data_IF_573791817789
#
_entry.id   IF_573791817789
#
_cell.length_a   1.000
_cell.length_b   1.000
_cell.length_c   1.000
_cell.angle_alpha   90.00
_cell.angle_beta   90.00
_cell.angle_gamma   90.00
#
_symmetry.space_group_name_H-M   'P 1'
#
loop_
_entity.id
_entity.type
_entity.pdbx_description
1 polymer ?
#
# COMPACT_ATOMS: atom_id res chain seq x y z
N UNK A 1 -69.61 -5.58 -41.80
CA UNK A 1 -67.87 -5.40 -41.47
C UNK A 1 -67.77 -6.01 -40.71
N UNK A 2 -68.19 -7.43 -40.03
CA UNK A 2 -67.68 -8.10 -38.58
C UNK A 2 -66.19 -8.25 -38.56
N UNK A 3 -65.08 -7.19 -38.36
CA UNK A 3 -64.14 -7.59 -38.04
C UNK A 3 -63.38 -6.82 -36.86
N UNK A 4 -64.22 -6.73 -35.64
CA UNK A 4 -63.70 -5.91 -34.47
C UNK A 4 -63.70 -6.22 -33.02
N UNK A 5 -64.27 -7.56 -33.08
CA UNK A 5 -64.71 -8.32 -31.60
C UNK A 5 -64.07 -9.49 -31.17
N UNK A 6 -63.53 -10.45 -32.12
CA UNK A 6 -62.48 -11.70 -31.99
C UNK A 6 -60.91 -11.38 -31.35
N UNK A 7 -60.58 -10.30 -32.18
CA UNK A 7 -58.98 -9.99 -32.10
C UNK A 7 -58.95 -9.41 -30.72
N UNK A 8 -59.64 -8.66 -30.41
CA UNK A 8 -59.30 -7.96 -28.75
C UNK A 8 -59.50 -9.05 -27.24
N UNK A 9 -60.41 -10.05 -27.92
CA UNK A 9 -60.81 -11.28 -26.36
C UNK A 9 -59.16 -12.04 -25.86
N UNK A 10 -58.57 -12.31 -27.31
CA UNK A 10 -57.58 -13.05 -27.11
C UNK A 10 -56.18 -12.34 -27.36
N UNK A 11 -56.27 -10.65 -27.28
CA UNK A 11 -54.55 -10.34 -27.14
C UNK A 11 -54.67 -10.08 -25.24
N UNK A 12 -55.86 -9.88 -24.48
CA UNK A 12 -55.72 -9.26 -22.95
C UNK A 12 -55.18 -10.40 -22.51
N UNK A 13 -55.36 -11.60 -22.12
CA UNK A 13 -54.63 -12.59 -21.39
C UNK A 13 -53.04 -12.79 -22.02
N UNK A 14 -52.91 -12.64 -23.04
CA UNK A 14 -51.61 -12.82 -23.54
C UNK A 14 -50.85 -11.45 -23.15
N UNK A 15 -51.39 -10.26 -23.28
CA UNK A 15 -50.58 -8.95 -22.44
C UNK A 15 -50.40 -9.08 -21.07
N UNK A 16 -51.08 -9.68 -20.14
CA UNK A 16 -50.90 -10.03 -18.76
C UNK A 16 -50.22 -11.15 -18.52
N UNK A 17 -50.26 -11.77 -19.68
CA UNK A 17 -48.77 -12.89 -19.48
C UNK A 17 -47.28 -12.51 -19.55
N UNK A 18 -47.39 -11.73 -20.61
CA UNK A 18 -45.98 -10.79 -20.74
C UNK A 18 -46.06 -9.63 -20.09
N UNK A 19 -46.69 -8.88 -18.97
CA UNK A 19 -46.20 -7.81 -18.26
C UNK A 19 -45.64 -9.45 -16.79
N UNK A 20 -46.57 -10.33 -16.34
CA UNK A 20 -45.84 -10.89 -15.32
C UNK A 20 -44.44 -11.78 -15.72
N UNK A 21 -44.28 -12.06 -17.10
CA UNK A 21 -43.02 -12.78 -17.51
C UNK A 21 -41.80 -11.71 -17.43
N UNK A 22 -42.63 -10.19 -17.65
CA UNK A 22 -41.06 -9.40 -17.81
C UNK A 22 -41.22 -8.64 -16.10
N UNK A 23 -41.87 -8.62 -15.75
CA UNK A 23 -41.87 -8.35 -13.91
C UNK A 23 -40.77 -9.07 -12.95
N UNK A 24 -41.06 -10.66 -13.64
CA UNK A 24 -40.09 -11.21 -13.13
C UNK A 24 -38.72 -11.03 -13.59
N UNK A 25 -38.98 -11.24 -14.47
CA UNK A 25 -37.13 -11.34 -15.60
C UNK A 25 -36.39 -9.59 -14.56
N UNK A 26 -37.34 -8.67 -14.61
CA UNK A 26 -36.57 -7.41 -13.98
C UNK A 26 -36.61 -7.96 -12.47
N UNK A 27 -37.02 -8.34 -11.97
CA UNK A 27 -37.24 -8.88 -10.26
C UNK A 27 -35.49 -9.72 -10.25
N UNK A 28 -35.44 -10.42 -11.50
CA UNK A 28 -34.11 -11.54 -11.36
C UNK A 28 -33.00 -10.47 -11.78
N UNK A 29 -33.29 -9.43 -12.62
CA UNK A 29 -32.02 -8.65 -12.89
C UNK A 29 -32.05 -7.72 -11.80
N UNK A 30 -32.78 -7.14 -11.37
CA UNK A 30 -32.45 -6.25 -10.03
C UNK A 30 -32.00 -7.16 -8.69
N UNK A 31 -32.53 -8.52 -8.17
CA UNK A 31 -32.02 -8.63 -7.13
C UNK A 31 -30.55 -9.75 -7.36
N UNK A 32 -30.51 -9.76 -8.18
CA UNK A 32 -28.95 -10.21 -8.81
C UNK A 32 -27.58 -9.03 -9.05
N UNK A 33 -28.14 -7.81 -9.60
CA UNK A 33 -27.51 -6.95 -9.26
C UNK A 33 -27.35 -6.02 -7.42
N UNK A 34 -28.07 -6.17 -6.88
CA UNK A 34 -27.84 -6.16 -5.28
C UNK A 34 -27.12 -7.26 -4.61
N UNK A 35 -27.39 -8.00 -5.19
CA UNK A 35 -26.18 -9.54 -4.82
C UNK A 35 -24.53 -9.63 -4.84
N UNK A 36 -24.61 -8.68 -6.32
CA UNK A 36 -23.36 -9.03 -7.00
C UNK A 36 -22.75 -7.34 -5.73
N UNK A 37 -23.68 -6.45 -6.08
CA UNK A 37 -23.28 -5.11 -5.64
C UNK A 37 -23.09 -4.84 -4.19
N UNK A 38 -23.37 -5.87 -3.16
CA UNK A 38 -23.05 -6.11 -1.91
C UNK A 38 -22.10 -6.77 -1.28
N UNK A 39 -21.78 -8.45 -2.21
CA UNK A 39 -21.14 -8.88 -2.59
C UNK A 39 -19.24 -8.00 -2.47
N UNK A 40 -19.67 -7.32 -3.56
CA UNK A 40 -18.26 -5.99 -4.32
C UNK A 40 -18.16 -5.12 -2.74
N UNK A 41 -18.94 -4.54 -2.56
CA UNK A 41 -19.35 -3.84 -0.94
C UNK A 41 -18.33 -4.77 0.39
N UNK A 42 -18.74 -5.98 0.17
CA UNK A 42 -17.89 -6.90 0.80
C UNK A 42 -16.55 -7.02 0.33
N UNK A 43 -16.38 -7.40 -0.65
CA UNK A 43 -14.91 -7.69 -0.76
C UNK A 43 -13.92 -6.47 -0.59
N UNK A 44 -14.61 -5.25 -0.98
CA UNK A 44 -13.96 -4.02 -0.15
C UNK A 44 -13.68 -4.03 1.18
N UNK A 45 -14.41 -4.51 2.23
CA UNK A 45 -14.33 -4.62 3.22
C UNK A 45 -13.77 -5.81 4.12
N UNK A 46 -13.27 -6.93 3.33
CA UNK A 46 -12.75 -8.74 3.42
C UNK A 46 -10.94 -7.40 4.19
N UNK A 47 -11.06 -6.91 5.06
CA UNK A 47 -9.86 -6.73 6.07
C UNK A 47 -8.73 -6.99 6.02
N UNK A 48 -8.12 -6.85 5.70
CA UNK A 48 -6.34 -7.82 5.96
C UNK A 48 -5.91 -7.54 7.49
N UNK A 49 -6.48 -8.22 8.25
CA UNK A 49 -6.00 -8.78 9.97
C UNK A 49 -4.69 -9.08 10.08
N UNK A 50 -3.55 -8.09 9.42
CA UNK A 50 -2.55 -7.93 10.20
C UNK A 50 -1.65 -7.18 9.44
N UNK A 51 -1.79 -6.09 10.65
CA UNK A 51 -1.16 -4.62 10.17
C UNK A 51 -1.83 -3.60 9.31
N UNK A 52 -3.02 -3.64 9.40
CA UNK A 52 -3.96 -2.28 8.62
C UNK A 52 -3.56 -0.92 9.21
N UNK A 53 -2.95 -0.88 10.46
CA UNK A 53 -2.53 0.67 10.75
C UNK A 53 -1.19 0.61 10.12
N UNK A 54 -0.20 -0.03 9.46
CA UNK A 54 1.15 0.51 8.18
C UNK A 54 0.36 0.49 7.14
N UNK A 55 -1.13 0.45 6.69
CA UNK A 55 -1.44 0.62 5.39
C UNK A 55 -1.11 1.97 4.90
N UNK A 56 -0.56 2.21 4.03
CA UNK A 56 -0.19 3.77 3.56
C UNK A 56 1.09 4.12 4.49
N UNK A 57 1.48 3.78 5.50
CA UNK A 57 2.44 4.13 5.89
C UNK A 57 4.03 4.29 5.48
N UNK A 58 4.61 5.13 5.37
CA UNK A 58 6.06 5.25 5.19
C UNK A 58 7.03 4.71 5.65
N UNK A 59 8.27 4.03 4.99
CA UNK A 59 9.36 3.60 5.93
C UNK A 59 10.14 4.51 5.69
N UNK A 60 11.18 4.83 6.22
CA UNK A 60 12.44 5.86 6.97
C UNK A 60 13.55 5.73 5.76
N UNK A 61 14.11 6.49 4.83
CA UNK A 61 14.93 6.17 4.31
C UNK A 61 16.08 6.71 4.48
N UNK A 62 17.31 6.26 4.30
CA UNK A 62 18.97 6.22 4.76
C UNK A 62 19.08 6.89 3.59
N UNK A 63 19.80 7.90 3.34
CA UNK A 63 20.72 8.54 2.55
C UNK A 63 21.70 8.56 3.01
N UNK A 64 22.66 8.07 2.39
CA UNK A 64 23.81 7.50 2.53
C UNK A 64 24.44 6.58 1.33
N UNK A 65 26.10 6.72 1.16
CA UNK A 65 26.77 5.88 0.05
C UNK A 65 28.19 5.51 1.01
N UNK A 66 28.75 4.57 0.18
CA UNK A 66 30.30 4.66 0.77
C UNK A 66 31.12 5.74 0.95
N UNK A 67 32.19 5.59 1.85
CA UNK A 67 33.06 6.81 2.21
C UNK A 67 34.01 6.51 2.13
N UNK A 68 35.37 7.08 1.85
CA UNK A 68 36.40 7.22 1.36
C UNK A 68 37.14 8.10 1.98
N UNK A 69 37.55 7.39 3.47
CA UNK A 69 38.62 8.19 3.92
C UNK A 69 40.43 8.18 4.27
N UNK A 70 41.04 9.17 4.25
CA UNK A 70 42.49 9.28 4.41
C UNK A 70 42.66 8.53 5.87
N UNK A 71 43.99 7.74 6.19
CA UNK A 71 44.36 7.01 7.61
C UNK A 71 44.76 8.55 8.18
N UNK A 72 44.25 8.14 9.42
CA UNK A 72 44.13 9.22 10.56
C UNK A 72 43.20 10.91 10.62
N UNK A 73 42.49 10.58 9.75
CA UNK A 73 41.25 11.47 9.77
C UNK A 73 40.02 11.61 10.50
N UNK A 74 39.36 12.46 11.19
CA UNK A 74 38.13 11.94 12.22
C UNK A 74 37.33 12.06 11.00
N UNK A 75 36.34 10.85 11.62
CA UNK A 75 35.58 10.40 10.73
C UNK A 75 33.95 10.25 11.47
N UNK A 76 33.21 11.30 10.86
CA UNK A 76 31.84 11.27 11.47
C UNK A 76 30.84 10.87 11.03
N UNK A 77 30.37 10.03 11.27
CA UNK A 77 29.15 9.21 10.54
C UNK A 77 27.58 9.97 10.25
N UNK A 78 27.31 11.09 11.00
CA UNK A 78 25.75 11.49 11.11
C UNK A 78 26.32 12.96 10.10
N UNK A 79 27.54 13.04 9.33
CA UNK A 79 27.69 14.24 8.76
C UNK A 79 27.50 13.68 7.13
N UNK A 80 27.43 12.46 6.90
CA UNK A 80 27.49 11.97 5.52
C UNK A 80 26.04 10.79 5.52
N UNK A 81 25.78 10.88 6.97
CA UNK A 81 24.43 9.92 6.64
C UNK A 81 23.50 10.44 7.19
N UNK A 82 22.12 10.56 6.26
CA UNK A 82 20.97 11.30 6.35
C UNK A 82 19.93 10.32 6.59
N UNK A 83 18.50 10.47 6.76
CA UNK A 83 17.51 10.02 7.23
C UNK A 83 16.15 10.55 6.69
N UNK A 84 15.09 10.69 5.91
CA UNK A 84 14.09 11.08 5.79
C UNK A 84 13.09 10.30 5.61
N UNK A 85 11.91 10.38 6.48
CA UNK A 85 10.65 10.06 5.91
C UNK A 85 9.63 10.80 5.89
N UNK A 86 8.91 10.27 4.97
CA UNK A 86 7.98 10.55 4.42
C UNK A 86 6.84 11.27 5.34
N UNK A 87 6.40 10.83 6.26
CA UNK A 87 5.54 11.29 7.54
C UNK A 87 6.44 11.85 8.62
N UNK A 88 7.57 11.77 9.33
CA UNK A 88 7.55 12.14 10.26
C UNK A 88 8.83 13.58 9.20
N UNK A 89 9.25 13.43 8.49
CA UNK A 89 10.35 14.35 7.79
C UNK A 89 11.63 13.80 7.99
N UNK A 90 12.65 14.65 8.58
CA UNK A 90 13.84 14.66 8.84
C UNK A 90 14.16 13.80 9.78
N UNK A 91 14.64 13.01 10.00
CA UNK A 91 15.04 11.70 11.31
C UNK A 91 16.18 11.42 11.26
N UNK A 92 16.74 12.29 10.76
CA UNK A 92 18.44 12.31 10.81
C UNK A 92 19.20 12.17 12.16
N UNK A 93 18.68 12.88 13.19
CA UNK A 93 19.06 12.62 14.50
C UNK A 93 18.56 11.57 15.16
N UNK A 94 17.91 10.72 15.03
CA UNK A 94 17.04 9.42 15.31
C UNK A 94 18.25 8.50 15.09
N UNK A 95 18.91 8.20 14.29
CA UNK A 95 20.05 7.25 13.53
C UNK A 95 20.88 6.31 14.93
N UNK A 96 20.70 5.27 14.33
CA UNK A 96 21.42 4.50 15.74
C UNK A 96 22.37 3.72 14.51
N UNK A 97 23.96 4.22 15.13
CA UNK A 97 25.00 3.46 14.50
C UNK A 97 25.69 2.41 15.07
N UNK A 98 26.17 1.30 14.78
CA UNK A 98 26.46 0.27 15.22
C UNK A 98 27.71 -0.46 14.26
N UNK A 99 28.78 -0.59 15.04
CA UNK A 99 30.01 -0.99 14.37
C UNK A 99 31.25 -0.10 14.90
N UNK A 100 32.55 -0.46 14.58
CA UNK A 100 33.91 0.30 15.27
C UNK A 100 34.53 0.51 14.02
N UNK A 101 34.87 1.70 13.63
CA UNK A 101 35.60 1.98 12.68
C UNK A 101 36.74 2.51 12.61
N UNK A 102 38.00 1.79 12.77
CA UNK A 102 39.28 2.78 13.47
C UNK A 102 39.74 3.09 12.18
N UNK A 103 40.60 4.25 12.19
CA UNK A 103 41.06 5.45 11.35
C UNK A 103 42.45 5.08 11.27
N UNK A 104 42.54 4.76 11.92
CA UNK A 104 44.26 4.66 12.09
C UNK A 104 45.02 3.49 11.07
N UNK A 105 44.16 2.25 10.81
CA UNK A 105 44.20 1.24 10.17
C UNK A 105 43.47 1.11 9.12
N UNK A 106 44.57 0.78 8.14
CA UNK A 106 43.90 0.83 6.72
C UNK A 106 43.14 -0.18 6.51
N UNK A 107 42.17 -0.36 5.85
CA UNK A 107 40.62 -1.70 5.54
C UNK A 107 39.55 -0.48 5.02
N UNK A 108 38.73 -1.78 4.60
CA UNK A 108 37.29 -1.68 4.57
C UNK A 108 36.32 -1.74 5.83
N UNK A 109 35.87 -0.85 6.06
CA UNK A 109 35.24 -1.46 7.88
C UNK A 109 33.63 -1.20 7.07
N UNK A 110 32.67 -1.58 8.12
CA UNK A 110 31.77 -2.23 7.54
C UNK A 110 30.50 -1.38 8.98
N UNK A 111 29.71 -0.30 8.42
CA UNK A 111 28.92 0.50 9.30
C UNK A 111 27.60 -0.05 9.35
N UNK A 112 27.06 -0.53 10.38
CA UNK A 112 25.51 -0.65 10.31
C UNK A 112 24.49 0.34 11.04
N UNK A 113 23.58 0.92 9.91
CA UNK A 113 22.97 2.39 10.19
C UNK A 113 20.98 2.33 10.64
N UNK A 114 21.11 2.14 11.27
CA UNK A 114 19.37 1.99 11.90
C UNK A 114 18.76 2.80 12.13
N UNK A 115 17.00 3.23 11.54
CA UNK A 115 16.50 4.45 11.95
C UNK A 115 15.41 3.16 12.32
N UNK A 116 14.24 4.71 13.22
CA UNK A 116 13.42 3.67 13.39
C UNK A 116 12.51 5.18 13.53
N UNK A 117 11.39 4.81 12.79
CA UNK A 117 10.09 6.42 13.08
C UNK A 117 9.08 6.14 13.70
N UNK A 118 8.11 7.63 14.13
CA UNK A 118 7.57 7.03 15.15
C UNK A 118 6.65 6.42 15.63
N UNK A 119 6.32 5.73 14.52
CA UNK A 119 5.30 4.44 14.39
C UNK A 119 6.03 3.04 14.54
N UNK A 120 7.15 3.06 14.86
CA UNK A 120 8.00 2.10 15.28
C UNK A 120 8.51 1.29 13.75
N UNK A 121 8.40 1.77 12.76
CA UNK A 121 8.71 1.04 11.44
C UNK A 121 10.55 1.55 11.64
N UNK A 122 11.23 0.09 11.22
CA UNK A 122 12.87 0.15 11.17
C UNK A 122 13.31 0.18 9.97
N UNK A 123 14.58 0.73 9.33
CA UNK A 123 15.31 0.80 8.29
C UNK A 123 16.57 0.50 9.05
N UNK A 124 16.83 -0.53 8.02
CA UNK A 124 18.60 -0.69 8.19
C UNK A 124 19.17 -1.03 6.78
N UNK A 125 20.52 0.27 6.69
CA UNK A 125 21.60 0.21 6.17
C UNK A 125 22.73 0.05 6.15
N UNK A 126 23.50 -0.51 5.40
CA UNK A 126 25.23 -0.50 5.34
C UNK A 126 25.58 -0.12 4.77
N UNK A 127 26.93 0.83 5.13
CA UNK A 127 27.67 1.47 4.89
C UNK A 127 29.30 0.32 4.84
N UNK A 128 29.77 0.76 3.32
CA UNK A 128 31.17 0.46 3.36
C UNK A 128 31.84 2.11 3.66
N UNK A 129 33.03 1.62 4.60
CA UNK A 129 34.07 2.77 4.58
C UNK A 129 35.62 2.23 4.47
N UNK A 130 35.80 3.08 2.83
CA UNK A 130 37.60 2.65 3.09
C UNK A 130 38.42 3.63 3.62
N UNK A 131 39.23 3.06 4.26
CA UNK A 131 40.62 3.59 4.81
C UNK A 131 41.70 3.14 4.33
N UNK A 132 41.84 4.69 3.49
CA UNK A 132 43.59 4.55 2.58
C UNK A 132 44.47 5.32 3.08
#
# INVERSE_FOLDING_TARGET
MEITTKQTAAMFPVFIAVISATVLVIAWRTTCGMYVNESMKQSESVQLNVNAGLIGKSYPAILGENIRIKKGSIFVPTEHIKCQDAQDGNITGAIRFYGSVDTRTKGVYKLKCVAVNSLGLKTVKYVWILVD
#
